data_IF_320182777105
#
_entry.id   IF_320182777105
#
_cell.length_a   1.000
_cell.length_b   1.000
_cell.length_c   1.000
_cell.angle_alpha   90.00
_cell.angle_beta   90.00
_cell.angle_gamma   90.00
#
_symmetry.space_group_name_H-M   'P 1'
#
loop_
_entity.id
_entity.type
_entity.pdbx_description
1 polymer ?
#
# COMPACT_ATOMS: atom_id res chain seq x y z
N UNK A 1 -46.45 -18.52 -30.03
CA UNK A 1 -45.39 -19.27 -29.35
C UNK A 1 -43.70 -18.49 -29.42
N UNK A 2 -43.38 -18.29 -30.46
CA UNK A 2 -41.86 -17.51 -30.95
C UNK A 2 -42.08 -16.08 -30.32
N UNK A 3 -42.81 -15.15 -30.10
CA UNK A 3 -42.55 -14.57 -29.08
C UNK A 3 -42.56 -14.44 -27.87
N UNK A 4 -43.05 -15.52 -26.97
CA UNK A 4 -42.90 -16.52 -25.72
C UNK A 4 -42.10 -16.53 -25.51
N UNK A 5 -41.21 -17.79 -26.21
CA UNK A 5 -39.85 -17.73 -25.79
C UNK A 5 -38.72 -16.75 -26.11
N UNK A 6 -38.82 -15.83 -27.13
CA UNK A 6 -38.09 -14.33 -27.27
C UNK A 6 -38.21 -14.09 -25.69
N UNK A 7 -39.48 -13.65 -25.42
CA UNK A 7 -39.56 -13.30 -23.80
C UNK A 7 -39.12 -13.88 -22.80
N UNK A 8 -38.89 -15.11 -22.74
CA UNK A 8 -38.53 -15.76 -21.71
C UNK A 8 -36.71 -15.86 -21.73
N UNK A 9 -36.10 -16.43 -23.04
CA UNK A 9 -34.80 -15.65 -23.06
C UNK A 9 -34.66 -13.88 -23.08
N UNK A 10 -35.23 -13.00 -23.11
CA UNK A 10 -34.59 -11.86 -22.39
C UNK A 10 -34.77 -11.59 -20.91
N UNK A 11 -36.04 -12.49 -20.69
CA UNK A 11 -36.00 -12.56 -19.05
C UNK A 11 -34.64 -13.36 -18.46
N UNK A 12 -34.18 -14.44 -18.91
CA UNK A 12 -33.36 -15.62 -18.63
C UNK A 12 -31.75 -14.42 -18.25
N UNK A 13 -32.21 -13.57 -19.80
CA UNK A 13 -30.56 -13.05 -19.49
C UNK A 13 -30.58 -11.64 -18.67
N UNK A 14 -31.58 -11.07 -18.57
CA UNK A 14 -31.66 -9.82 -17.26
C UNK A 14 -31.78 -10.68 -15.79
N UNK A 15 -31.59 -12.24 -15.67
CA UNK A 15 -31.51 -12.71 -14.33
C UNK A 15 -30.00 -13.27 -13.99
N UNK A 16 -29.42 -12.67 -15.24
CA UNK A 16 -27.76 -13.42 -15.40
C UNK A 16 -26.86 -12.33 -15.40
N UNK A 17 -27.32 -11.22 -14.69
CA UNK A 17 -26.31 -9.98 -14.88
C UNK A 17 -26.84 -9.42 -13.18
N UNK A 18 -27.39 -10.16 -12.66
CA UNK A 18 -27.87 -9.63 -11.06
C UNK A 18 -26.76 -9.64 -9.91
N UNK A 19 -25.75 -10.50 -10.16
CA UNK A 19 -24.71 -10.41 -9.30
C UNK A 19 -23.47 -10.78 -9.82
N UNK A 20 -22.72 -9.52 -9.92
CA UNK A 20 -21.50 -9.42 -9.37
C UNK A 20 -21.64 -7.99 -8.95
N UNK A 21 -21.69 -7.73 -7.56
CA UNK A 21 -21.68 -6.69 -6.78
C UNK A 21 -20.04 -7.34 -5.93
N UNK A 22 -19.31 -6.23 -6.75
CA UNK A 22 -17.94 -6.76 -6.38
C UNK A 22 -17.89 -6.38 -4.52
N UNK A 23 -17.89 -7.55 -3.90
CA UNK A 23 -17.79 -7.42 -2.58
C UNK A 23 -16.21 -6.89 -2.12
N UNK A 24 -16.28 -5.44 -1.25
CA UNK A 24 -15.12 -5.10 -1.27
C UNK A 24 -14.88 -5.06 -0.02
N UNK A 25 -13.81 -5.09 1.14
CA UNK A 25 -14.30 -5.19 2.37
C UNK A 25 -14.42 -3.82 3.02
N UNK A 26 -14.73 -4.12 3.99
CA UNK A 26 -15.38 -2.54 4.85
C UNK A 26 -14.14 -2.17 5.28
N UNK A 27 -14.72 -1.04 5.93
CA UNK A 27 -13.52 0.06 6.35
C UNK A 27 -12.86 -0.43 7.37
N UNK A 28 -11.50 -0.22 7.76
CA UNK A 28 -10.94 -0.89 9.27
C UNK A 28 -10.23 0.69 9.65
N UNK A 29 -10.86 1.19 10.69
CA UNK A 29 -10.18 2.56 11.27
C UNK A 29 -8.58 2.25 11.86
N UNK A 30 -8.43 0.42 12.07
CA UNK A 30 -6.84 0.23 12.46
C UNK A 30 -5.86 0.29 11.33
N UNK A 31 -6.51 -0.25 10.20
CA UNK A 31 -5.62 -0.69 8.83
C UNK A 31 -5.15 1.45 8.52
N UNK A 32 -6.23 2.35 8.68
CA UNK A 32 -6.29 3.64 8.49
C UNK A 32 -5.11 4.17 9.11
N UNK A 33 -5.71 4.05 10.41
CA UNK A 33 -4.66 4.86 11.38
C UNK A 33 -3.16 3.84 10.79
N UNK A 34 -2.90 2.62 10.70
CA UNK A 34 -1.56 2.35 10.64
C UNK A 34 -0.70 2.89 9.01
N UNK A 35 -1.80 3.33 8.42
CA UNK A 35 -1.20 3.11 7.25
C UNK A 35 -0.66 5.13 7.39
N UNK A 36 -1.37 5.75 8.29
CA UNK A 36 -0.80 7.27 8.87
C UNK A 36 0.39 7.04 9.01
N UNK A 37 0.52 6.18 10.32
CA UNK A 37 1.49 6.19 10.92
C UNK A 37 2.94 5.59 10.44
N UNK A 38 3.13 4.78 9.78
CA UNK A 38 3.69 4.11 8.69
C UNK A 38 4.28 5.60 7.54
N UNK A 39 3.35 6.35 7.22
CA UNK A 39 3.20 7.37 6.05
C UNK A 39 4.33 8.54 6.92
N UNK A 40 4.17 8.72 7.70
CA UNK A 40 4.98 9.61 9.11
C UNK A 40 6.55 9.18 8.83
N UNK A 41 6.23 7.66 9.37
CA UNK A 41 7.50 7.08 9.81
C UNK A 41 8.32 7.15 8.61
N UNK A 42 8.17 7.45 7.39
CA UNK A 42 8.89 7.04 6.26
C UNK A 42 8.87 8.27 5.90
N UNK A 43 8.00 9.66 5.74
CA UNK A 43 8.50 10.89 5.41
C UNK A 43 9.90 11.33 6.73
N UNK A 44 9.57 11.04 7.67
CA UNK A 44 10.44 11.40 8.88
C UNK A 44 12.06 10.82 8.10
N UNK A 45 11.93 9.40 8.16
CA UNK A 45 13.25 8.41 7.76
C UNK A 45 13.97 9.29 6.08
N UNK A 46 13.19 9.95 5.67
CA UNK A 46 13.67 10.72 4.59
C UNK A 46 14.28 11.60 5.01
N UNK A 47 13.67 12.16 5.85
CA UNK A 47 13.77 13.73 5.68
C UNK A 47 15.07 13.86 6.69
N UNK A 48 15.00 13.11 7.85
CA UNK A 48 16.38 13.00 8.76
C UNK A 48 17.60 12.46 7.86
N UNK A 49 17.18 11.67 7.18
CA UNK A 49 18.48 11.52 5.50
C UNK A 49 18.81 13.01 5.40
N UNK A 50 18.25 13.56 4.64
CA UNK A 50 18.48 14.42 4.07
C UNK A 50 19.28 16.04 5.20
N UNK A 51 18.39 15.95 6.28
CA UNK A 51 19.28 16.75 7.21
C UNK A 51 20.76 15.99 7.45
N UNK A 52 21.38 15.42 7.00
CA UNK A 52 22.72 14.40 7.44
C UNK A 52 23.79 15.18 6.98
N UNK A 53 24.60 15.39 6.79
CA UNK A 53 25.26 15.28 5.13
C UNK A 53 25.38 13.67 4.85
N UNK A 54 26.13 14.39 3.11
CA UNK A 54 25.84 12.84 2.20
C UNK A 54 26.88 11.85 2.96
N UNK A 55 27.94 12.11 3.27
CA UNK A 55 29.04 10.95 3.73
C UNK A 55 28.93 10.96 5.00
N UNK A 56 27.99 11.06 6.09
CA UNK A 56 27.78 10.67 7.41
C UNK A 56 26.29 10.34 7.04
N UNK A 57 25.56 9.86 5.95
CA UNK A 57 24.29 8.94 5.69
C UNK A 57 24.88 7.53 5.78
N UNK A 58 25.57 7.12 6.82
CA UNK A 58 25.85 5.48 6.28
C UNK A 58 24.67 4.96 6.90
N UNK A 59 24.05 3.42 5.93
CA UNK A 59 23.23 2.61 6.26
C UNK A 59 23.18 2.09 7.73
N UNK A 60 24.51 1.99 8.83
CA UNK A 60 24.06 1.56 10.42
C UNK A 60 23.33 2.29 10.62
N UNK A 61 23.85 3.69 10.54
CA UNK A 61 22.74 4.71 11.15
C UNK A 61 21.31 4.81 11.17
N UNK A 62 21.19 4.01 9.69
CA UNK A 62 19.40 4.38 9.47
C UNK A 62 18.75 2.81 10.25
N UNK A 63 19.75 1.55 9.68
CA UNK A 63 19.09 0.45 9.77
C UNK A 63 17.94 0.07 10.94
N UNK A 64 18.17 0.75 12.16
CA UNK A 64 16.54 0.22 13.12
C UNK A 64 15.75 0.71 12.64
N UNK A 65 15.79 2.22 12.03
CA UNK A 65 14.54 3.03 11.87
C UNK A 65 13.99 2.24 10.27
N UNK A 66 14.80 1.45 9.44
CA UNK A 66 14.69 0.74 8.69
C UNK A 66 13.82 -0.31 8.97
N UNK A 67 14.26 -0.65 9.73
CA UNK A 67 13.52 -2.42 10.56
C UNK A 67 12.11 -2.10 11.08
N UNK A 68 12.01 -1.10 11.68
CA UNK A 68 10.82 -0.65 12.51
C UNK A 68 9.93 -0.38 11.90
N UNK A 69 9.84 0.49 10.47
CA UNK A 69 9.39 0.67 9.45
C UNK A 69 8.48 -0.84 8.19
N UNK A 70 9.89 -1.43 8.24
CA UNK A 70 9.07 -2.86 7.52
C UNK A 70 8.48 -3.95 8.50
N UNK A 71 8.53 -3.69 9.62
CA UNK A 71 7.70 -4.40 10.61
C UNK A 71 6.10 -3.69 10.46
N UNK A 72 6.39 -2.10 10.69
CA UNK A 72 4.77 -1.49 10.19
C UNK A 72 4.03 -2.01 8.93
N UNK A 73 5.11 -2.08 7.92
CA UNK A 73 4.44 -2.36 6.78
C UNK A 73 3.97 -3.83 6.54
N UNK A 74 4.96 -5.18 7.46
CA UNK A 74 4.04 -5.95 7.75
C UNK A 74 3.39 -6.81 8.41
N UNK A 75 2.97 -5.59 9.55
CA UNK A 75 1.78 -5.30 9.66
C UNK A 75 0.51 -5.36 9.47
N UNK A 76 0.62 -4.00 8.86
CA UNK A 76 -0.41 -3.58 7.34
C UNK A 76 -0.80 -4.57 6.86
N UNK A 77 0.16 -5.82 6.05
CA UNK A 77 -0.09 -6.20 5.20
C UNK A 77 -0.78 -6.95 5.53
N UNK A 78 -0.26 -7.86 7.14
CA UNK A 78 -1.25 -9.13 7.66
C UNK A 78 -2.91 -8.83 8.11
N UNK A 79 -2.44 -7.27 8.22
CA UNK A 79 -4.03 -6.19 8.46
C UNK A 79 -5.14 -7.05 7.27
N UNK A 80 -4.62 -6.63 6.49
CA UNK A 80 -5.46 -6.66 4.95
C UNK A 80 -5.47 -8.18 4.91
N UNK A 81 -4.49 -8.91 4.77
CA UNK A 81 -4.95 -10.24 4.45
C UNK A 81 -5.73 -10.91 5.32
N UNK A 82 -6.46 -10.36 6.65
CA UNK A 82 -7.50 -11.10 7.49
C UNK A 82 -8.13 -10.71 6.69
N UNK A 83 -8.77 -9.81 6.00
CA UNK A 83 -9.96 -9.11 5.61
C UNK A 83 -10.15 -9.97 4.11
N UNK A 84 -11.87 -10.12 4.10
CA UNK A 84 -12.44 -10.69 2.88
C UNK A 84 -12.46 -9.97 1.62
N UNK A 85 -12.11 -10.02 0.55
CA UNK A 85 -12.45 -9.45 -0.45
C UNK A 85 -11.59 -8.33 -0.53
N UNK A 86 -10.39 -8.43 -0.09
CA UNK A 86 -9.33 -7.37 0.37
C UNK A 86 -7.77 -7.20 -0.45
N UNK A 87 -8.11 -8.39 -1.59
CA UNK A 87 -7.08 -8.76 -2.50
C UNK A 87 -6.13 -7.49 -3.20
N UNK A 88 -6.59 -6.83 -3.45
CA UNK A 88 -6.38 -5.55 -3.68
C UNK A 88 -5.20 -4.89 -2.79
N UNK A 89 -5.61 -4.79 -1.60
CA UNK A 89 -5.17 -3.43 -0.37
C UNK A 89 -3.53 -4.49 -0.17
N UNK A 90 -4.09 -5.72 -0.15
CA UNK A 90 -3.00 -7.24 0.29
C UNK A 90 -1.43 -7.16 -0.99
N UNK A 91 -1.99 -6.92 -2.26
CA UNK A 91 -1.01 -6.75 -3.28
C UNK A 91 -0.25 -5.41 -3.13
N UNK A 92 -1.15 -4.30 -2.71
CA UNK A 92 -0.29 -2.84 -2.63
C UNK A 92 0.29 -2.91 -1.24
N UNK A 93 -0.09 -3.75 -0.41
CA UNK A 93 0.71 -3.79 1.06
C UNK A 93 2.27 -4.78 1.02
N UNK A 94 1.90 -5.38 -0.47
CA UNK A 94 3.26 -6.71 -0.69
C UNK A 94 3.91 -5.39 -1.86
N UNK A 95 3.49 -4.58 -2.64
CA UNK A 95 4.17 -3.83 -3.39
C UNK A 95 5.09 -2.82 -2.43
N UNK A 96 4.68 -2.24 -1.50
CA UNK A 96 5.37 -0.92 -0.24
C UNK A 96 6.30 -2.07 -0.10
N UNK A 97 5.87 -3.31 0.62
CA UNK A 97 7.05 -4.09 1.58
C UNK A 97 8.24 -4.50 0.36
N UNK A 98 8.03 -3.95 -0.74
CA UNK A 98 9.04 -4.99 -1.67
C UNK A 98 9.89 -3.71 -1.99
N UNK A 99 9.12 -2.44 -2.39
CA UNK A 99 9.79 -1.23 -2.34
C UNK A 99 10.30 -0.78 -1.43
N UNK A 100 10.39 -1.00 0.00
CA UNK A 100 11.16 -0.79 1.42
C UNK A 100 12.15 -1.55 1.02
N UNK A 101 12.22 -2.85 0.93
CA UNK A 101 13.10 -3.65 1.10
C UNK A 101 14.06 -3.93 -0.44
N UNK A 102 13.67 -3.20 -1.15
CA UNK A 102 14.49 -2.66 -2.48
C UNK A 102 15.67 -1.70 -2.07
N UNK A 103 14.88 -0.15 -0.93
CA UNK A 103 15.62 0.91 -0.68
C UNK A 103 16.02 0.34 0.29
N UNK A 104 16.44 -0.89 1.36
CA UNK A 104 17.20 -1.41 2.23
C UNK A 104 18.22 -2.14 1.62
N UNK A 105 18.01 -2.87 1.25
CA UNK A 105 19.45 -3.21 -0.08
C UNK A 105 20.14 -2.92 -0.52
N UNK A 106 19.52 -1.50 -1.26
CA UNK A 106 20.49 -0.39 -2.09
C UNK A 106 21.44 0.33 -0.87
N UNK A 107 20.54 1.06 -0.04
CA UNK A 107 21.16 1.66 0.89
C UNK A 107 22.91 1.01 1.71
N UNK A 108 22.56 -0.49 1.84
CA UNK A 108 23.33 -1.62 2.41
C UNK A 108 24.41 -1.46 1.35
N UNK A 109 24.43 -1.82 -0.10
CA UNK A 109 25.05 -1.91 -1.24
C UNK A 109 26.11 -0.62 -1.32
N UNK A 110 25.26 0.54 -1.59
CA UNK A 110 26.25 1.99 -1.13
C UNK A 110 26.39 2.63 -0.23
N UNK A 111 26.31 2.05 0.66
CA UNK A 111 26.64 2.49 2.02
C UNK A 111 25.57 3.85 2.47
N UNK A 112 25.90 4.71 1.75
CA UNK A 112 24.95 6.05 1.33
C UNK A 112 24.21 6.57 0.09
N UNK A 113 23.37 7.35 0.62
CA UNK A 113 22.58 7.90 -0.56
C UNK A 113 22.44 9.34 -0.71
N UNK A 114 22.36 9.48 -1.82
CA UNK A 114 22.49 11.09 -2.41
C UNK A 114 21.10 11.50 -2.38
N UNK A 115 20.96 13.05 -2.18
CA UNK A 115 19.59 13.81 -2.43
C UNK A 115 18.43 13.97 -3.37
N UNK A 116 19.08 13.43 -4.44
CA UNK A 116 18.33 13.28 -5.43
C UNK A 116 17.65 11.76 -5.51
N UNK A 117 17.90 10.97 -5.13
CA UNK A 117 17.34 9.69 -4.78
C UNK A 117 16.31 9.75 -3.57
N UNK A 118 17.20 10.38 -2.52
CA UNK A 118 16.12 10.02 -1.34
C UNK A 118 14.53 10.82 -1.49
N UNK A 119 14.67 11.97 -2.43
CA UNK A 119 13.97 12.87 -2.31
C UNK A 119 13.05 11.85 -3.53
N UNK A 120 13.35 11.60 -4.90
CA UNK A 120 12.75 10.69 -5.23
C UNK A 120 12.08 9.29 -4.73
N UNK A 121 12.51 9.12 -3.47
CA UNK A 121 12.08 8.19 -2.96
C UNK A 121 10.74 8.58 -2.17
N UNK A 122 11.06 9.64 -1.22
CA UNK A 122 10.33 10.36 -0.01
C UNK A 122 9.04 10.99 -0.90
N UNK A 123 8.87 11.43 -2.03
CA UNK A 123 8.05 11.78 -3.49
C UNK A 123 6.91 10.16 -4.06
N UNK A 124 7.94 9.15 -3.68
CA UNK A 124 7.71 8.02 -4.27
C UNK A 124 6.59 7.17 -3.12
N UNK A 125 6.61 7.11 -1.91
CA UNK A 125 6.51 6.47 -1.04
C UNK A 125 5.30 7.17 -0.23
N UNK A 126 5.22 8.58 -0.64
CA UNK A 126 4.23 9.62 -0.56
C UNK A 126 2.80 9.11 -1.04
N UNK A 127 3.36 8.85 -2.37
CA UNK A 127 2.27 9.22 -3.59
C UNK A 127 1.63 7.55 -3.43
N UNK A 128 2.14 6.49 -3.29
CA UNK A 128 1.60 4.84 -2.47
C UNK A 128 0.94 5.04 -1.79
N UNK A 129 1.25 5.54 -0.70
CA UNK A 129 0.78 5.53 1.10
C UNK A 129 -0.56 6.59 0.67
N UNK A 130 -0.99 7.46 0.23
CA UNK A 130 -2.01 8.61 -0.52
C UNK A 130 -2.81 7.68 -0.93
N UNK A 131 -2.55 6.76 -2.10
CA UNK A 131 -3.19 6.09 -3.24
C UNK A 131 -4.08 5.05 -1.99
N UNK A 132 -3.06 4.52 -1.53
CA UNK A 132 -3.62 3.21 -0.10
C UNK A 132 -4.74 3.99 1.06
N UNK A 133 -4.05 4.83 1.38
CA UNK A 133 -5.60 5.68 2.73
C UNK A 133 -6.53 6.13 1.43
N UNK A 134 -6.45 6.71 0.02
CA UNK A 134 -7.79 6.96 0.10
C UNK A 134 -8.31 6.16 -1.03
N UNK A 135 -7.93 4.80 -0.65
CA UNK A 135 -8.56 3.18 -1.33
C UNK A 135 -9.17 2.87 0.07
N UNK A 136 -8.51 2.94 1.34
CA UNK A 136 -9.12 2.71 2.47
C UNK A 136 -10.37 3.25 3.24
N UNK A 137 -10.51 4.57 2.71
CA UNK A 137 -11.11 5.72 2.92
C UNK A 137 -12.65 5.72 1.93
N UNK A 138 -12.57 4.86 1.01
CA UNK A 138 -13.68 4.36 -0.04
C UNK A 138 -14.10 3.37 0.13
N UNK A 139 -13.55 2.40 0.78
CA UNK A 139 -14.39 1.19 1.41
C UNK A 139 -15.83 1.82 2.71
N UNK A 140 -17.03 0.78 1.93
CA UNK A 140 -17.94 1.07 3.04
C UNK A 140 -18.09 0.80 4.54
N UNK A 141 -18.72 1.27 5.49
CA UNK A 141 -18.21 1.43 6.66
C UNK A 141 -18.58 -0.24 7.29
#
# INVERSE_FOLDING_TARGET
MRKVRFWLVVLACFMLSACQWAKIAHHDPQVKLLLVQTKVRIDMHWHRMLLTEKQSRDFLNYKQNYHAIEVDIQVLKALNEHRAYNSESVTQSENLLKLWRQDISNHQQHNTLGDTLIKRRSKQYNRVLKAMLVAENAKPE
#
